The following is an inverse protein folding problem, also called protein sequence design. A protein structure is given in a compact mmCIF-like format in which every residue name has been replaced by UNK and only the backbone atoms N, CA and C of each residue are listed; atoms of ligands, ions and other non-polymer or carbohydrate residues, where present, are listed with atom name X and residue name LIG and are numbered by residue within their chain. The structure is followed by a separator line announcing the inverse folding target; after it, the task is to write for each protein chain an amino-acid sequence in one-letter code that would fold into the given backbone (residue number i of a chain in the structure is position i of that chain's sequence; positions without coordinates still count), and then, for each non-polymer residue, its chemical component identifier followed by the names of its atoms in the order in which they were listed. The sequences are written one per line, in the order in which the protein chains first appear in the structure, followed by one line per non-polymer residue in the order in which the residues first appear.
data_IF_923117452431
#
_entry.id   IF_923117452431
#
_cell.length_a   1.000
_cell.length_b   1.000
_cell.length_c   1.000
_cell.angle_alpha   90.00
_cell.angle_beta   90.00
_cell.angle_gamma   90.00
#
_symmetry.space_group_name_H-M   'P 1'
#
loop_
_entity.id
_entity.type
_entity.pdbx_description
1 polymer ?
#
# COMPACT_ATOMS: atom_id res chain seq x y z
N UNK A 1 -22.89 14.68 -6.63
CA UNK A 1 -21.94 13.76 -6.86
C UNK A 1 -21.61 13.08 -8.07
N UNK A 2 -20.54 12.48 -8.42
CA UNK A 2 -19.65 12.07 -9.59
C UNK A 2 -19.92 10.59 -9.79
N UNK A 3 -21.14 10.26 -9.84
CA UNK A 3 -21.11 8.36 -10.07
C UNK A 3 -19.97 7.90 -10.58
N UNK A 4 -19.52 8.20 -11.62
CA UNK A 4 -18.28 7.43 -12.31
C UNK A 4 -17.01 7.20 -11.09
N UNK A 5 -16.75 8.53 -10.37
CA UNK A 5 -15.74 8.13 -9.90
C UNK A 5 -16.16 7.84 -8.32
N UNK A 6 -16.84 7.71 -8.06
CA UNK A 6 -18.05 6.72 -6.84
C UNK A 6 -17.54 5.37 -7.12
N UNK A 7 -17.57 4.80 -8.35
CA UNK A 7 -18.06 3.80 -8.98
C UNK A 7 -16.02 2.98 -9.01
N UNK A 8 -15.43 3.89 -9.63
CA UNK A 8 -13.69 3.35 -9.76
C UNK A 8 -13.33 3.53 -8.18
N UNK A 9 -13.73 4.46 -7.00
CA UNK A 9 -12.91 4.15 -5.94
C UNK A 9 -13.70 2.71 -5.31
N UNK A 10 -15.08 2.18 -5.15
CA UNK A 10 -15.31 1.76 -5.40
C UNK A 10 -14.44 -0.09 -5.35
N UNK A 11 -14.72 0.21 -7.13
CA UNK A 11 -13.37 -0.79 -7.71
C UNK A 11 -12.26 -1.08 -7.37
N UNK A 12 -11.29 0.13 -6.94
CA UNK A 12 -10.42 -0.13 -6.68
C UNK A 12 -10.49 -0.51 -5.46
N UNK A 13 -11.23 -0.43 -4.39
CA UNK A 13 -11.22 -0.51 -3.25
C UNK A 13 -11.14 -2.63 -3.18
N UNK A 14 -12.09 -2.80 -4.27
CA UNK A 14 -12.19 -4.27 -4.23
C UNK A 14 -10.97 -5.01 -4.79
N UNK A 15 -10.39 -3.98 -5.54
CA UNK A 15 -9.37 -4.63 -6.51
C UNK A 15 -8.21 -5.16 -5.29
N UNK A 16 -8.07 -3.65 -4.34
CA UNK A 16 -6.97 -3.36 -2.92
C UNK A 16 -6.95 -4.61 -2.12
N UNK A 17 -8.22 -5.59 -2.05
CA UNK A 17 -9.06 -6.21 -0.72
C UNK A 17 -8.74 -7.69 -1.83
N UNK A 18 -8.98 -7.93 -3.16
CA UNK A 18 -8.34 -8.63 -3.91
C UNK A 18 -7.03 -9.12 -3.99
N UNK A 19 -6.26 -8.09 -4.51
CA UNK A 19 -4.84 -8.00 -4.85
C UNK A 19 -4.27 -8.72 -3.29
N UNK A 20 -4.15 -7.98 -2.24
CA UNK A 20 -4.00 -8.71 -1.08
C UNK A 20 -4.39 -9.79 -0.46
N UNK A 21 -5.53 -10.80 -0.72
CA UNK A 21 -6.01 -11.62 -0.03
C UNK A 21 -5.68 -12.93 -1.14
N UNK A 22 -5.76 -12.33 -2.66
CA UNK A 22 -5.53 -13.55 -3.52
C UNK A 22 -3.65 -13.68 -3.82
N UNK A 23 -2.96 -12.83 -3.40
CA UNK A 23 -1.52 -12.70 -3.56
C UNK A 23 -1.01 -13.67 -2.13
N UNK A 24 -1.76 -13.73 -1.39
CA UNK A 24 -1.37 -14.09 -0.26
C UNK A 24 -1.93 -15.55 0.00
N UNK A 25 -3.55 -15.94 -0.39
CA UNK A 25 -3.17 -17.28 -0.73
C UNK A 25 -2.71 -18.28 -2.21
N UNK A 26 -2.16 -17.43 -3.01
CA UNK A 26 -1.79 -18.27 -4.38
C UNK A 26 -0.33 -18.29 -4.16
N UNK A 27 0.11 -16.74 -3.87
CA UNK A 27 1.78 -17.35 -4.08
C UNK A 27 2.75 -17.25 -2.49
N UNK A 28 2.16 -16.29 -1.74
CA UNK A 28 2.96 -16.18 -0.25
C UNK A 28 2.73 -17.68 0.83
N UNK A 29 1.29 -17.69 1.00
CA UNK A 29 1.13 -19.19 1.43
C UNK A 29 2.42 -20.41 1.38
N UNK A 30 2.50 -20.83 -0.17
CA UNK A 30 3.18 -21.22 -0.40
C UNK A 30 4.79 -21.13 -0.18
N UNK A 31 5.15 -20.04 0.09
CA UNK A 31 6.49 -19.14 0.07
C UNK A 31 6.65 -19.33 1.83
N UNK A 32 5.54 -19.54 2.41
CA UNK A 32 5.78 -19.38 4.37
C UNK A 32 6.24 -20.34 4.75
N UNK A 33 7.11 -20.39 5.63
CA UNK A 33 7.77 -21.58 6.57
C UNK A 33 7.55 -21.52 8.16
N UNK A 34 7.61 -19.66 8.05
CA UNK A 34 7.04 -19.11 9.58
C UNK A 34 7.04 -17.88 9.57
N UNK A 35 5.88 -17.33 10.82
CA UNK A 35 5.84 -16.08 10.70
C UNK A 35 4.58 -15.01 9.73
N UNK A 36 4.49 -14.03 9.65
CA UNK A 36 3.58 -13.35 8.48
C UNK A 36 4.12 -13.46 7.51
N UNK A 37 5.59 -12.81 7.59
CA UNK A 37 6.18 -12.59 6.18
C UNK A 37 7.14 -13.70 5.66
N UNK A 38 6.95 -14.34 4.04
CA UNK A 38 7.24 -15.55 3.71
C UNK A 38 9.18 -15.21 3.42
N UNK A 39 9.50 -16.77 3.65
CA UNK A 39 10.93 -16.41 3.54
C UNK A 39 11.27 -17.89 3.05
N UNK A 40 10.52 -18.78 2.36
CA UNK A 40 10.85 -19.84 1.66
C UNK A 40 10.97 -19.27 0.20
N UNK A 41 11.74 -20.15 -0.61
CA UNK A 41 11.92 -19.79 -2.15
C UNK A 41 12.69 -20.25 -3.00
N UNK A 42 13.69 -21.36 -2.44
CA UNK A 42 14.85 -21.53 -2.50
C UNK A 42 14.83 -22.69 -3.34
N UNK A 43 15.12 -23.00 -4.32
CA UNK A 43 16.63 -22.58 -4.91
C UNK A 43 16.59 -21.57 -5.80
N UNK A 44 15.42 -20.95 -6.27
CA UNK A 44 15.35 -20.01 -7.35
C UNK A 44 15.42 -18.45 -6.52
N UNK A 45 14.58 -18.55 -5.39
CA UNK A 45 14.76 -17.06 -4.87
C UNK A 45 15.47 -17.26 -3.40
N UNK A 46 16.12 -15.97 -3.03
CA UNK A 46 16.48 -15.65 -1.88
C UNK A 46 15.78 -15.15 -0.56
N UNK A 47 15.97 -15.48 0.41
CA UNK A 47 14.85 -15.01 1.64
C UNK A 47 14.42 -13.13 1.44
N UNK A 48 15.53 -12.58 0.97
CA UNK A 48 15.77 -11.05 0.90
C UNK A 48 14.82 -10.89 -0.44
N UNK A 49 15.23 -11.58 -1.27
CA UNK A 49 13.96 -11.41 -2.53
C UNK A 49 12.54 -11.51 -2.38
N UNK A 50 12.10 -12.59 -1.81
CA UNK A 50 10.80 -13.35 -1.14
C UNK A 50 10.10 -12.13 0.00
N UNK A 51 11.23 -11.50 0.20
CA UNK A 51 10.20 -10.94 1.33
C UNK A 51 10.32 -9.03 1.12
N UNK A 52 10.98 -8.80 -0.16
CA UNK A 52 10.63 -7.50 -0.97
C UNK A 52 9.66 -7.84 -1.91
N UNK A 53 9.66 -8.86 -2.15
CA UNK A 53 8.50 -9.38 -3.22
C UNK A 53 7.04 -9.05 -2.58
N UNK A 54 7.20 -10.07 -0.95
CA UNK A 54 6.01 -9.80 -0.09
C UNK A 54 5.61 -8.69 0.03
N UNK A 55 6.87 -7.45 0.53
CA UNK A 55 6.50 -6.45 0.59
C UNK A 55 6.16 -5.34 -0.17
N UNK A 56 6.66 -5.18 -1.66
CA UNK A 56 6.19 -4.56 -2.60
C UNK A 56 4.63 -5.28 -3.22
N UNK A 57 4.20 -6.22 -3.00
CA UNK A 57 3.00 -6.67 -3.12
C UNK A 57 1.70 -6.31 -2.25
N UNK A 58 1.69 -5.95 -1.04
CA UNK A 58 1.39 -5.45 -0.42
C UNK A 58 1.03 -3.80 -0.35
N UNK A 59 2.34 -3.41 -0.42
CA UNK A 59 2.92 -1.68 -0.72
C UNK A 59 1.81 -1.18 -2.21
N UNK A 60 1.71 -2.29 -3.31
CA UNK A 60 0.65 -1.97 -4.13
C UNK A 60 -0.91 -1.66 -3.85
N UNK A 61 -0.79 -2.90 -2.95
CA UNK A 61 -2.61 -2.64 -1.97
C UNK A 61 -2.62 -1.57 -1.33
N UNK A 62 -1.63 -0.71 -0.61
CA UNK A 62 -1.80 0.38 0.70
C UNK A 62 -2.03 1.14 -0.98
N UNK A 63 -1.15 1.46 -1.68
CA UNK A 63 -1.42 2.67 -2.41
C UNK A 63 -2.56 3.02 -3.36
N UNK A 64 -2.81 1.54 -3.57
CA UNK A 64 -4.37 0.95 -4.57
C UNK A 64 -5.32 1.92 -3.82
N UNK A 65 -5.74 1.67 -2.52
CA UNK A 65 -6.59 1.83 -1.64
C UNK A 65 -6.78 3.62 -1.25
N UNK A 66 -5.24 3.84 -1.06
CA UNK A 66 -4.88 5.68 -1.21
C UNK A 66 -5.60 5.90 -2.78
N UNK A 67 -5.69 5.50 -3.34
CA UNK A 67 -5.70 6.02 -4.56
C UNK A 67 -7.54 5.46 -4.99
N UNK A 68 -8.39 4.90 -4.30
CA UNK A 68 -9.66 4.59 -3.83
C UNK A 68 -10.15 5.92 -3.36
N UNK A 69 -9.72 6.39 -1.85
CA UNK A 69 -10.01 7.22 -1.23
C UNK A 69 -9.85 8.73 -1.88
N UNK A 70 -8.72 8.74 -2.61
CA UNK A 70 -9.37 10.00 -3.51
C UNK A 70 -10.06 10.40 -4.29
N UNK A 71 -9.85 9.57 -4.79
CA UNK A 71 -11.37 8.97 -6.37
C UNK A 71 -12.97 8.99 -4.97
N UNK A 72 -13.08 8.53 -4.41
CA UNK A 72 -13.76 8.86 -3.50
C UNK A 72 -14.44 10.28 -3.20
N UNK A 73 -13.59 10.65 -2.56
CA UNK A 73 -14.04 12.26 -2.46
C UNK A 73 -14.14 13.17 -3.53
N UNK A 74 -13.31 13.34 -4.58
CA UNK A 74 -13.89 13.47 -5.55
C UNK A 74 -14.79 13.14 -6.16
N UNK A 75 -15.22 12.15 -6.24
CA UNK A 75 -16.64 11.79 -6.42
C UNK A 75 -17.88 12.49 -5.24
N UNK A 76 -17.79 12.55 -4.39
CA UNK A 76 -18.72 12.63 -3.04
C UNK A 76 -18.64 13.64 -3.01
N UNK A 77 -17.78 14.65 -3.18
CA UNK A 77 -17.67 16.40 -2.65
C UNK A 77 -17.31 17.38 -3.59
N UNK A 78 -18.17 17.25 -4.69
CA UNK A 78 -18.19 18.98 -5.48
C UNK A 78 -17.68 20.20 -4.74
N UNK A 79 -16.85 21.03 -5.59
CA UNK A 79 -16.36 21.58 -5.06
C UNK A 79 -15.97 22.04 -3.51
N UNK A 80 -15.29 21.05 -3.29
CA UNK A 80 -14.42 20.57 -1.75
C UNK A 80 -13.31 21.64 -1.47
N UNK A 81 -13.43 22.67 -0.94
CA UNK A 81 -12.41 23.63 -0.50
C UNK A 81 -11.13 23.07 0.30
N UNK A 82 -11.47 21.94 0.94
CA UNK A 82 -10.26 21.00 1.90
C UNK A 82 -10.00 20.02 0.62
N UNK A 83 -10.16 20.23 -0.44
CA UNK A 83 -9.44 18.70 -1.12
C UNK A 83 -7.73 18.69 -1.07
N UNK A 84 -6.80 19.74 -1.17
CA UNK A 84 -5.91 19.78 -1.54
C UNK A 84 -4.85 19.31 -0.19
N UNK A 85 -5.95 19.62 1.18
CA UNK A 85 -5.13 18.83 2.47
C UNK A 85 -5.78 17.57 2.69
N UNK A 86 -6.69 17.34 2.25
CA UNK A 86 -7.37 15.86 2.35
C UNK A 86 -6.43 15.11 1.60
N UNK A 87 -6.05 15.33 0.19
CA UNK A 87 -4.81 14.96 -0.87
C UNK A 87 -3.46 14.53 -0.07
N UNK A 88 -3.09 15.40 0.33
CA UNK A 88 -1.91 15.67 1.37
C UNK A 88 -2.26 14.79 2.28
N UNK A 89 -3.26 14.68 3.53
CA UNK A 89 -3.35 13.53 4.61
C UNK A 89 -3.55 12.44 4.13
N UNK A 90 -4.14 11.76 2.94
CA UNK A 90 -3.87 10.50 2.04
C UNK A 90 -2.78 9.85 1.36
N UNK A 91 -2.08 10.95 0.74
CA UNK A 91 -0.56 10.78 0.41
C UNK A 91 0.33 10.38 1.89
N UNK A 92 0.23 11.15 2.88
CA UNK A 92 1.13 11.03 4.10
C UNK A 92 0.46 10.09 4.44
N UNK A 93 -0.40 9.33 4.49
CA UNK A 93 -1.00 8.17 5.68
C UNK A 93 -0.38 7.34 4.36
N UNK A 94 -0.68 7.29 3.11
CA UNK A 94 -0.52 6.22 2.30
C UNK A 94 1.14 5.76 2.59
N UNK A 95 2.41 6.73 2.52
CA UNK A 95 3.17 6.60 2.60
C UNK A 95 3.93 6.10 3.87
N UNK A 96 3.47 6.97 4.84
CA UNK A 96 3.38 6.05 5.76
C UNK A 96 3.32 4.60 6.12
N UNK A 97 2.15 4.43 6.24
CA UNK A 97 2.17 3.00 5.80
C UNK A 97 2.70 1.92 5.14
N UNK A 98 3.34 2.60 3.99
CA UNK A 98 3.78 1.45 3.10
C UNK A 98 5.50 2.00 3.63
N UNK A 99 5.78 2.60 4.25
CA UNK A 99 7.00 2.80 5.00
C UNK A 99 7.16 1.41 6.25
N UNK A 100 6.13 1.83 6.83
CA UNK A 100 5.90 0.47 8.18
C UNK A 100 6.06 -0.58 7.82
N UNK A 101 5.24 -1.06 6.62
CA UNK A 101 5.15 -2.29 5.56
C UNK A 101 6.27 -2.94 5.30
N UNK A 102 7.22 -1.78 5.14
CA UNK A 102 8.56 -2.07 4.21
C UNK A 102 9.68 -2.12 5.17
N UNK A 103 9.52 -1.62 5.89
CA UNK A 103 10.41 -1.68 7.20
C UNK A 103 10.23 -3.50 7.90
N UNK A 104 8.80 -3.22 7.90
CA UNK A 104 8.31 -4.51 8.53
C UNK A 104 8.70 -5.83 7.52
N UNK A 105 8.16 -5.56 6.47
CA UNK A 105 8.62 -7.09 5.75
C UNK A 105 10.33 -7.41 5.46
N UNK A 106 10.85 -6.49 5.51
CA UNK A 106 12.37 -6.63 5.08
C UNK A 106 13.14 -6.58 6.40
N UNK A 107 12.83 -6.55 7.94
CA UNK A 107 13.94 -6.58 8.98
C UNK A 107 14.42 -5.03 8.73
N UNK A 108 13.90 -3.84 8.28
CA UNK A 108 14.59 -2.65 7.69
C UNK A 108 16.00 -2.92 7.10
N UNK A 109 16.10 -3.72 6.41
CA UNK A 109 17.05 -4.47 5.80
C UNK A 109 16.84 -3.71 4.30
N UNK A 110 15.90 -3.51 3.94
CA UNK A 110 15.61 -2.42 2.18
C UNK A 110 15.51 -0.87 2.91
N UNK A 111 16.45 0.03 2.23
CA UNK A 111 16.17 1.31 2.77
C UNK A 111 14.68 1.90 2.19
N UNK A 112 14.19 1.75 1.22
CA UNK A 112 13.02 2.44 1.46
C UNK A 112 12.04 2.33 2.20
N UNK A 113 11.97 1.64 2.99
CA UNK A 113 10.89 2.29 4.31
C UNK A 113 11.45 3.56 5.15
N UNK A 114 12.81 4.13 4.94
CA UNK A 114 12.91 5.91 5.38
C UNK A 114 13.19 6.55 4.56
N UNK A 115 12.82 6.18 3.44
CA UNK A 115 12.95 7.20 2.11
C UNK A 115 11.13 7.69 2.22
N UNK A 116 10.45 6.29 2.36
CA UNK A 116 8.80 6.72 2.59
C UNK A 116 8.17 7.36 4.17
N UNK A 117 9.17 6.87 5.18
CA UNK A 117 8.87 8.10 6.49
C UNK A 117 8.73 9.09 6.29
N UNK A 118 10.18 9.73 5.59
CA UNK A 118 10.94 10.93 5.14
C UNK A 118 9.49 11.75 4.41
N UNK A 119 9.10 11.11 3.70
CA UNK A 119 7.84 11.74 2.39
C UNK A 119 7.15 11.71 3.58
N UNK A 120 6.37 11.06 4.18
CA UNK A 120 5.10 11.08 5.59
C UNK A 120 5.76 12.33 6.31
N UNK A 121 6.57 12.57 6.21
CA UNK A 121 6.75 13.44 7.36
C UNK A 121 7.01 14.95 7.05
N UNK A 122 7.74 14.92 5.80
CA UNK A 122 7.54 16.13 4.90
C UNK A 122 6.10 16.53 4.24
N UNK A 123 5.02 15.97 4.21
CA UNK A 123 3.58 15.59 4.02
C UNK A 123 2.96 16.91 4.78
N UNK A 124 3.45 16.11 6.16
CA UNK A 124 2.34 16.96 7.45
C UNK A 124 3.44 17.94 8.42
N UNK A 125 4.43 18.21 7.88
CA UNK A 125 5.84 19.36 7.88
C UNK A 125 4.98 20.72 7.16
N UNK A 126 3.79 20.44 6.41
CA UNK A 126 3.14 21.92 5.48
C UNK A 126 2.81 22.82 6.80
#
# INVERSE_FOLDING_TARGET
MNTPLVLAAGGLALVGVAHSVLGEFLVFRALRTQGIVPTGGRPVLHERQVRILWGTWHLATVLGWALSALLWRLGTVPGDTNLGAWVADVAGLATLVSGLLVFYATDGRHPAWFALLVVAALVWWR
#
